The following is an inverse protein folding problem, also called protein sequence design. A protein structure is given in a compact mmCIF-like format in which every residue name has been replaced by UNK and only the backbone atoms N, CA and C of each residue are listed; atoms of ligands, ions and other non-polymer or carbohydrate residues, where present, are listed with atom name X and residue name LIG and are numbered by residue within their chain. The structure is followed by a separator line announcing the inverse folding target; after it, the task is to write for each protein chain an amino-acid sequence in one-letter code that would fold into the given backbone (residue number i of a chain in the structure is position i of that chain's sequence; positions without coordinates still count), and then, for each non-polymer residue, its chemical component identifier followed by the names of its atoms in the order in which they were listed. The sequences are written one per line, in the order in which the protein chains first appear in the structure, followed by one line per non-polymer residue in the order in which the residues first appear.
data_IF_537458162803
#
_entry.id   IF_537458162803
#
_cell.length_a   1.000
_cell.length_b   1.000
_cell.length_c   1.000
_cell.angle_alpha   90.00
_cell.angle_beta   90.00
_cell.angle_gamma   90.00
#
_symmetry.space_group_name_H-M   'P 1'
#
loop_
_entity.id
_entity.type
_entity.pdbx_description
1 polymer ?
#
# COMPACT_ATOMS: atom_id res chain seq x y z
N UNK A 1 24.55 60.16 32.11
CA UNK A 1 23.50 59.96 33.90
C UNK A 1 23.25 58.36 33.89
N UNK A 2 23.56 58.03 34.96
CA UNK A 2 22.81 56.84 36.47
C UNK A 2 22.29 56.11 34.81
N UNK A 3 23.05 54.52 35.08
CA UNK A 3 22.97 53.41 36.15
C UNK A 3 21.92 53.09 37.03
N UNK A 4 21.65 52.05 36.84
CA UNK A 4 21.84 50.80 38.07
C UNK A 4 22.05 49.73 37.36
N UNK A 5 22.92 48.71 38.66
CA UNK A 5 23.69 48.04 38.17
C UNK A 5 23.79 47.16 39.86
N UNK A 6 23.62 45.93 40.21
CA UNK A 6 23.54 45.28 41.28
C UNK A 6 23.90 43.80 40.67
N UNK A 7 24.39 43.17 40.66
CA UNK A 7 25.73 42.69 41.70
C UNK A 7 24.46 41.26 42.61
N UNK A 8 24.97 40.36 43.14
CA UNK A 8 26.30 39.13 42.87
C UNK A 8 25.88 37.97 43.39
N UNK A 9 26.40 36.78 42.91
CA UNK A 9 27.51 36.35 44.10
C UNK A 9 27.29 35.10 43.75
N UNK A 10 28.61 34.30 43.72
CA UNK A 10 29.30 32.91 43.59
C UNK A 10 29.33 32.63 45.15
N UNK A 11 29.27 31.87 45.74
CA UNK A 11 30.03 30.54 45.76
C UNK A 11 30.12 29.55 46.81
N UNK A 12 30.77 28.15 46.69
CA UNK A 12 30.48 26.76 47.44
C UNK A 12 30.23 25.63 46.77
N UNK A 13 31.65 25.05 46.39
CA UNK A 13 31.70 23.55 46.06
C UNK A 13 32.08 22.88 47.49
N UNK A 14 31.27 21.44 47.58
CA UNK A 14 32.12 20.81 48.48
C UNK A 14 31.39 19.31 47.92
N UNK A 15 33.27 18.83 48.03
CA UNK A 15 32.96 17.54 47.12
C UNK A 15 33.08 16.17 48.35
N UNK A 16 32.26 15.08 48.13
CA UNK A 16 32.30 14.23 49.35
C UNK A 16 32.29 12.72 48.61
N UNK A 17 33.49 12.30 48.77
CA UNK A 17 33.70 10.70 48.50
C UNK A 17 33.68 9.94 49.55
N UNK A 18 32.69 8.69 49.44
CA UNK A 18 32.23 7.91 49.84
C UNK A 18 31.79 6.69 49.69
N UNK A 19 33.05 5.53 49.55
CA UNK A 19 32.89 4.08 49.45
C UNK A 19 31.99 3.91 50.64
N UNK A 20 31.04 2.62 50.02
CA UNK A 20 29.74 2.32 50.74
C UNK A 20 29.34 1.12 50.13
N UNK A 21 29.70 -0.19 50.33
CA UNK A 21 29.47 -1.53 49.59
C UNK A 21 28.49 -1.83 50.56
N UNK A 22 26.97 -1.91 49.97
CA UNK A 22 27.05 -3.51 50.35
C UNK A 22 25.19 -3.13 49.20
N UNK A 23 25.10 -5.00 49.42
CA UNK A 23 23.28 -4.99 49.83
C UNK A 23 22.73 -4.87 48.13
N UNK A 24 22.71 -5.78 47.58
CA UNK A 24 21.76 -6.05 46.15
C UNK A 24 20.46 -7.00 47.35
N UNK A 25 19.41 -6.41 47.04
CA UNK A 25 18.16 -6.82 47.04
C UNK A 25 17.15 -6.90 45.74
N UNK A 26 16.59 -8.07 45.73
CA UNK A 26 15.90 -8.17 44.88
C UNK A 26 14.36 -7.99 44.56
N UNK A 27 13.84 -7.00 43.73
CA UNK A 27 12.30 -6.82 43.76
C UNK A 27 12.37 -5.50 43.00
N UNK A 28 12.12 -5.07 41.70
CA UNK A 28 11.35 -4.29 41.07
C UNK A 28 11.36 -4.87 39.45
N UNK A 29 10.73 -5.95 39.25
CA UNK A 29 10.44 -6.20 38.46
C UNK A 29 9.58 -6.76 37.75
N UNK A 30 8.53 -6.28 37.82
CA UNK A 30 7.16 -6.63 37.25
C UNK A 30 6.42 -5.09 37.93
N UNK A 31 6.12 -4.08 36.70
CA UNK A 31 4.69 -3.44 36.42
C UNK A 31 4.79 -2.87 34.62
N UNK A 32 5.89 -2.50 34.28
CA UNK A 32 5.61 -1.83 32.98
C UNK A 32 5.49 -2.96 31.99
N UNK A 33 5.31 -4.60 31.86
CA UNK A 33 5.02 -5.72 30.89
C UNK A 33 3.90 -6.13 30.81
N UNK A 34 3.13 -5.83 32.05
CA UNK A 34 1.63 -6.28 32.22
C UNK A 34 0.30 -5.06 31.54
N UNK A 35 1.16 -3.63 31.48
CA UNK A 35 0.31 -2.35 31.09
C UNK A 35 0.72 -2.48 29.46
N UNK A 36 1.23 -3.31 28.77
CA UNK A 36 1.55 -3.46 27.04
C UNK A 36 0.78 -4.76 26.88
N UNK A 37 1.05 -5.38 27.28
CA UNK A 37 0.24 -6.65 27.01
C UNK A 37 -0.97 -6.70 26.81
N UNK A 38 -1.77 -5.97 27.85
CA UNK A 38 -3.16 -5.38 28.12
C UNK A 38 -3.68 -4.34 26.95
N UNK A 39 -2.47 -3.85 26.73
CA UNK A 39 -3.05 -2.80 25.63
C UNK A 39 -2.92 -3.00 24.23
N UNK A 40 -1.80 -3.78 24.04
CA UNK A 40 -1.67 -4.76 22.66
C UNK A 40 -3.13 -5.55 22.86
N UNK A 41 -3.49 -6.29 23.61
CA UNK A 41 -4.70 -7.07 23.63
C UNK A 41 -6.12 -6.06 23.31
N UNK A 42 -6.25 -4.96 24.19
CA UNK A 42 -7.07 -4.43 23.60
C UNK A 42 -7.19 -3.79 22.34
N UNK A 43 -5.82 -3.39 21.40
CA UNK A 43 -6.12 -2.78 19.99
C UNK A 43 -5.95 -3.76 18.92
N UNK A 44 -5.80 -5.32 19.05
CA UNK A 44 -6.29 -6.57 18.52
C UNK A 44 -7.95 -6.56 18.91
N UNK A 45 -8.28 -6.74 19.66
CA UNK A 45 -9.59 -6.93 19.42
C UNK A 45 -10.96 -5.86 19.27
N UNK A 46 -10.03 -4.58 19.35
CA UNK A 46 -10.85 -3.58 18.63
C UNK A 46 -10.62 -3.41 17.15
N UNK A 47 -9.57 -4.07 16.73
CA UNK A 47 -9.17 -4.46 15.74
C UNK A 47 -10.07 -5.14 14.58
N UNK A 48 -9.97 -6.42 15.52
CA UNK A 48 -11.34 -7.87 14.63
C UNK A 48 -12.61 -6.97 15.05
N UNK A 49 -13.53 -6.48 15.57
CA UNK A 49 -14.30 -5.84 15.64
C UNK A 49 -14.51 -4.76 14.71
N UNK A 50 -13.45 -3.96 14.17
CA UNK A 50 -13.31 -2.66 13.11
C UNK A 50 -13.33 -3.79 11.97
N UNK A 51 -12.64 -4.54 12.09
CA UNK A 51 -12.75 -5.75 10.80
C UNK A 51 -14.12 -6.14 10.19
N UNK A 52 -14.98 -6.80 11.08
CA UNK A 52 -15.82 -7.34 11.30
C UNK A 52 -16.70 -6.04 10.85
N UNK A 53 -16.76 -5.03 11.39
CA UNK A 53 -17.86 -4.02 11.18
C UNK A 53 -18.02 -3.22 10.01
N UNK A 54 -16.86 -3.38 8.94
CA UNK A 54 -16.07 -2.54 7.68
C UNK A 54 -16.38 -1.37 8.28
N UNK A 55 -15.42 -1.05 9.33
CA UNK A 55 -15.29 0.38 10.07
C UNK A 55 -13.59 0.30 9.51
N UNK A 56 -13.65 0.96 8.22
CA UNK A 56 -12.21 0.92 7.73
C UNK A 56 -11.33 2.06 8.61
N UNK A 57 -11.93 3.11 8.13
CA UNK A 57 -10.97 4.38 9.12
C UNK A 57 -10.32 3.89 10.38
N UNK A 58 -11.53 3.40 11.28
CA UNK A 58 -10.88 3.12 12.28
C UNK A 58 -10.16 1.25 12.81
N UNK A 59 -10.20 0.74 11.56
CA UNK A 59 -9.25 -0.34 11.64
C UNK A 59 -7.97 -0.24 11.18
N UNK A 60 -7.66 1.12 10.23
CA UNK A 60 -6.66 1.38 9.61
C UNK A 60 -5.76 2.33 10.69
N UNK A 61 -6.57 3.44 11.81
CA UNK A 61 -5.84 4.12 13.23
C UNK A 61 -5.46 3.18 13.59
N UNK A 62 -6.05 1.69 14.12
CA UNK A 62 -5.79 0.79 15.00
C UNK A 62 -4.66 -0.17 14.50
N UNK A 63 -4.46 -0.67 13.07
CA UNK A 63 -3.29 -0.80 12.82
C UNK A 63 -1.93 -0.79 13.01
N UNK A 64 -2.10 1.06 12.45
CA UNK A 64 -1.15 2.20 12.68
C UNK A 64 -0.68 1.96 14.08
N UNK A 65 -1.51 1.95 15.04
CA UNK A 65 -1.18 2.15 16.70
C UNK A 65 -0.21 0.73 17.06
N UNK A 66 -1.24 -0.46 16.32
CA UNK A 66 -0.43 -1.99 16.64
C UNK A 66 1.27 -1.57 16.46
N UNK A 67 1.13 -1.38 14.82
CA UNK A 67 2.81 -0.62 14.50
C UNK A 67 3.68 -0.19 15.38
N UNK A 68 3.00 1.14 15.64
CA UNK A 68 3.70 1.92 16.38
C UNK A 68 4.34 1.06 17.91
N UNK A 69 3.29 0.79 18.68
CA UNK A 69 3.39 -0.63 19.79
C UNK A 69 4.94 -1.54 19.25
N UNK A 70 4.39 -2.16 18.32
CA UNK A 70 5.20 -3.22 18.13
C UNK A 70 7.01 -2.29 17.56
N UNK A 71 7.27 -1.71 17.22
CA UNK A 71 8.51 -1.01 16.59
C UNK A 71 8.65 -0.74 18.48
N UNK A 72 7.93 0.36 19.26
CA UNK A 72 8.36 0.54 20.39
C UNK A 72 9.02 -0.70 21.88
N UNK A 73 8.11 -2.27 21.39
CA UNK A 73 8.45 -3.18 22.41
C UNK A 73 9.26 -4.35 21.89
N UNK A 74 9.45 -3.89 20.54
CA UNK A 74 10.37 -5.25 19.71
C UNK A 74 9.26 -6.33 19.03
N UNK A 75 9.91 -6.98 18.14
CA UNK A 75 9.43 -8.36 17.22
C UNK A 75 9.07 -9.55 17.91
N UNK A 76 10.21 -9.25 19.10
CA UNK A 76 10.38 -10.94 19.94
C UNK A 76 9.01 -10.76 20.99
N UNK A 77 9.41 -9.90 22.16
CA UNK A 77 7.87 -9.50 22.71
C UNK A 77 6.84 -9.57 22.30
N UNK A 78 6.01 -9.06 20.89
CA UNK A 78 5.50 -8.45 19.74
C UNK A 78 4.69 -9.81 19.79
N UNK A 79 5.21 -10.81 19.48
CA UNK A 79 5.06 -11.91 18.67
C UNK A 79 4.89 -13.44 20.18
N UNK A 80 5.81 -12.92 21.43
CA UNK A 80 5.78 -13.67 22.65
C UNK A 80 3.67 -13.76 23.12
N UNK A 81 3.48 -11.87 23.03
CA UNK A 81 2.38 -11.41 23.41
C UNK A 81 1.33 -12.63 22.50
N UNK A 82 1.39 -12.01 21.25
CA UNK A 82 0.68 -12.78 20.13
C UNK A 82 0.33 -14.38 20.21
N UNK A 83 1.52 -14.97 20.82
CA UNK A 83 1.02 -16.64 21.12
C UNK A 83 0.47 -16.57 22.26
N UNK A 84 1.04 -16.02 22.86
CA UNK A 84 -0.67 -16.26 24.67
C UNK A 84 -1.31 -16.18 23.94
N UNK A 85 -1.75 -14.82 23.04
CA UNK A 85 -3.08 -14.48 23.39
C UNK A 85 -3.86 -15.83 22.30
N UNK A 86 -2.66 -16.57 21.40
CA UNK A 86 -3.75 -17.85 20.30
C UNK A 86 -3.98 -18.75 21.42
N UNK A 87 -2.88 -19.16 22.42
CA UNK A 87 -2.80 -20.38 23.63
C UNK A 87 -4.33 -20.12 24.00
N UNK A 88 -4.67 -18.76 24.60
CA UNK A 88 -6.02 -18.91 24.90
C UNK A 88 -7.08 -18.59 24.28
N UNK A 89 -6.92 -18.25 22.60
CA UNK A 89 -8.02 -18.05 21.79
C UNK A 89 -8.81 -19.12 20.95
N UNK A 90 -10.46 -19.17 20.76
CA UNK A 90 -10.95 -20.33 20.64
C UNK A 90 -11.67 -19.71 18.73
N UNK A 91 -12.23 -20.28 18.45
CA UNK A 91 -12.95 -19.66 17.04
C UNK A 91 -12.65 -19.13 16.36
N UNK A 92 -13.53 -18.02 15.79
CA UNK A 92 -13.34 -17.08 14.92
C UNK A 92 -11.71 -16.07 15.47
N UNK A 93 -11.76 -16.11 16.75
CA UNK A 93 -10.80 -15.21 17.67
C UNK A 93 -9.18 -15.68 16.87
N UNK A 94 -9.54 -17.19 17.18
CA UNK A 94 -8.18 -17.75 17.11
C UNK A 94 -7.86 -17.76 15.44
N UNK A 95 -8.33 -17.91 14.63
CA UNK A 95 -8.54 -17.70 13.14
C UNK A 95 -7.98 -16.44 12.79
N UNK A 96 -8.51 -15.50 13.28
CA UNK A 96 -7.97 -13.92 13.42
C UNK A 96 -6.49 -13.90 13.69
N UNK A 97 -6.36 -14.05 15.19
CA UNK A 97 -4.88 -14.06 15.52
C UNK A 97 -3.64 -14.73 14.35
N UNK A 98 -4.16 -16.61 14.42
CA UNK A 98 -3.13 -17.21 13.51
C UNK A 98 -2.73 -16.50 12.12
N UNK A 99 -3.55 -15.53 11.54
CA UNK A 99 -3.75 -15.25 10.24
C UNK A 99 -2.44 -13.67 10.75
N UNK A 100 -2.84 -13.18 11.42
CA UNK A 100 -1.82 -11.93 11.77
C UNK A 100 -0.52 -12.50 12.88
N UNK A 101 -0.48 -13.65 12.90
CA UNK A 101 1.39 -13.88 13.29
C UNK A 101 1.70 -14.50 12.53
N UNK A 102 0.75 -15.17 11.09
CA UNK A 102 1.75 -15.40 9.54
C UNK A 102 1.91 -14.12 9.10
N UNK A 103 0.93 -13.81 9.11
CA UNK A 103 1.09 -11.74 8.38
C UNK A 103 2.42 -11.39 9.15
N UNK A 104 2.75 -10.80 10.07
CA UNK A 104 3.56 -10.42 10.81
C UNK A 104 4.99 -10.86 10.93
N UNK A 105 5.32 -12.44 11.30
CA UNK A 105 6.27 -13.10 11.21
C UNK A 105 6.27 -14.58 10.29
N UNK A 106 6.20 -14.28 8.92
CA UNK A 106 6.17 -15.75 8.66
C UNK A 106 7.94 -16.34 8.80
N UNK A 107 7.39 -17.83 8.90
CA UNK A 107 8.50 -18.69 8.75
C UNK A 107 10.05 -18.70 7.62
N UNK A 108 11.13 -18.80 8.17
CA UNK A 108 12.11 -18.74 7.24
C UNK A 108 11.85 -19.57 6.06
N UNK A 109 11.19 -20.72 6.31
CA UNK A 109 11.00 -21.32 4.87
C UNK A 109 10.26 -21.11 4.35
N UNK A 110 9.64 -20.08 4.23
CA UNK A 110 8.54 -18.91 3.80
C UNK A 110 9.51 -18.37 2.34
N UNK A 111 10.70 -18.52 2.37
CA UNK A 111 11.41 -17.89 1.30
C UNK A 111 11.05 -18.46 -0.02
N UNK A 112 11.05 -17.90 -1.40
CA UNK A 112 10.23 -18.97 -2.38
C UNK A 112 11.68 -19.09 -3.09
N UNK A 113 12.06 -20.80 -3.51
CA UNK A 113 12.65 -20.72 -4.51
C UNK A 113 12.69 -19.71 -5.85
N UNK A 114 13.96 -19.54 -6.50
CA UNK A 114 13.72 -18.78 -8.18
C UNK A 114 12.82 -19.64 -8.84
N UNK A 115 12.91 -19.44 -10.17
CA UNK A 115 11.43 -18.94 -10.51
C UNK A 115 10.90 -20.75 -11.30
N UNK A 116 10.24 -21.81 -10.98
CA UNK A 116 10.03 -22.81 -11.33
C UNK A 116 8.92 -22.65 -11.89
N UNK A 117 8.27 -23.33 -13.24
CA UNK A 117 7.04 -23.80 -14.36
C UNK A 117 5.95 -23.78 -13.24
N UNK A 118 4.57 -23.06 -13.73
CA UNK A 118 3.24 -23.12 -13.30
C UNK A 118 2.84 -24.79 -12.93
N UNK A 119 2.08 -25.18 -11.97
CA UNK A 119 1.56 -25.82 -11.51
C UNK A 119 0.33 -26.41 -11.90
N UNK A 120 -0.48 -27.60 -12.77
CA UNK A 120 -1.14 -27.81 -12.75
C UNK A 120 -2.35 -27.59 -11.97
N UNK A 121 -3.90 -27.87 -12.08
CA UNK A 121 -4.84 -27.49 -11.01
C UNK A 121 -4.80 -28.38 -10.16
N UNK A 122 -4.58 -28.04 -8.86
CA UNK A 122 -5.20 -29.30 -7.50
C UNK A 122 -6.03 -28.44 -6.98
N UNK A 123 -7.18 -29.07 -6.57
CA UNK A 123 -8.40 -28.11 -5.70
C UNK A 123 -8.06 -28.46 -4.55
N UNK A 124 -8.21 -27.52 -4.04
CA UNK A 124 -8.07 -27.57 -2.56
C UNK A 124 -7.23 -26.64 -1.77
N UNK A 125 -7.59 -25.27 -1.60
CA UNK A 125 -6.30 -24.50 -0.78
C UNK A 125 -7.04 -22.67 -1.13
N UNK A 126 -7.66 -22.78 0.18
CA UNK A 126 -8.30 -21.44 0.68
C UNK A 126 -7.05 -20.84 1.05
N UNK A 127 -6.36 -20.23 0.12
CA UNK A 127 -5.16 -18.99 -0.05
C UNK A 127 -5.58 -17.65 -0.91
N UNK A 128 -5.69 -16.92 -0.53
CA UNK A 128 -6.08 -15.39 -1.65
C UNK A 128 -7.51 -15.10 -1.78
N UNK A 129 -8.13 -14.68 -1.47
CA UNK A 129 -9.78 -14.36 -2.36
C UNK A 129 -9.56 -14.10 -3.95
N UNK A 130 -9.71 -14.88 -4.44
CA UNK A 130 -9.82 -14.35 -6.05
C UNK A 130 -11.52 -14.08 -6.24
N UNK A 131 -11.17 -12.67 -6.59
CA UNK A 131 -12.55 -11.99 -6.89
C UNK A 131 -13.43 -13.01 -7.76
N UNK A 132 -14.82 -13.16 -7.08
CA UNK A 132 -15.53 -13.62 -8.14
C UNK A 132 -16.08 -12.25 -9.15
N UNK A 133 -15.73 -13.07 -10.92
CA UNK A 133 -15.95 -11.63 -12.08
C UNK A 133 -17.34 -12.22 -12.25
N UNK A 134 -18.08 -12.95 -11.44
CA UNK A 134 -19.71 -13.00 -11.87
C UNK A 134 -20.54 -12.50 -10.80
N UNK A 135 -19.71 -11.57 -9.33
CA UNK A 135 -20.07 -10.67 -8.83
C UNK A 135 -20.00 -8.78 -9.28
N UNK A 136 -19.73 -9.01 -10.58
CA UNK A 136 -20.11 -7.84 -11.44
C UNK A 136 -20.56 -8.15 -12.67
N UNK A 137 -21.63 -6.97 -13.09
CA UNK A 137 -21.62 -7.15 -14.84
C UNK A 137 -21.09 -7.25 -16.07
N UNK A 138 -21.12 -7.63 -17.10
CA UNK A 138 -20.43 -7.64 -18.04
C UNK A 138 -19.96 -6.70 -18.33
N UNK A 139 -18.94 -6.04 -18.70
CA UNK A 139 -17.95 -5.03 -19.34
C UNK A 139 -18.08 -5.06 -20.87
N UNK A 140 -18.14 -3.80 -21.14
CA UNK A 140 -17.77 -3.78 -22.54
C UNK A 140 -16.60 -3.39 -23.05
N UNK A 141 -16.28 -4.40 -24.01
CA UNK A 141 -15.19 -4.22 -24.71
C UNK A 141 -14.78 -2.72 -25.45
N UNK A 142 -13.63 -2.48 -25.04
CA UNK A 142 -13.57 -0.97 -25.38
C UNK A 142 -12.44 -0.68 -26.57
N UNK A 143 -11.55 -1.75 -27.12
CA UNK A 143 -10.64 -1.99 -28.25
C UNK A 143 -10.79 -3.04 -29.21
N UNK A 144 -10.82 -3.27 -29.92
CA UNK A 144 -10.89 -4.67 -31.10
C UNK A 144 -9.26 -5.29 -30.92
N UNK A 145 -8.37 -4.72 -30.61
CA UNK A 145 -6.68 -4.49 -30.53
C UNK A 145 -6.61 -6.16 -29.61
N UNK A 146 -5.75 -7.26 -30.00
CA UNK A 146 -5.23 -7.99 -29.40
C UNK A 146 -4.58 -7.24 -28.24
N UNK A 147 -4.65 -8.58 -26.71
CA UNK A 147 -4.57 -7.96 -25.52
C UNK A 147 -2.75 -8.66 -25.48
N UNK A 148 -1.53 -8.10 -25.29
CA UNK A 148 -0.41 -8.19 -25.01
C UNK A 148 0.04 -8.33 -23.36
N UNK A 149 0.97 -8.89 -22.87
CA UNK A 149 1.51 -8.90 -21.87
C UNK A 149 2.89 -8.23 -21.71
N UNK A 150 2.22 -7.49 -19.81
CA UNK A 150 3.06 -6.07 -19.74
C UNK A 150 4.74 -6.18 -19.26
N UNK A 151 5.07 -7.41 -19.19
CA UNK A 151 6.25 -7.92 -18.93
C UNK A 151 7.67 -7.41 -19.23
N UNK A 152 7.20 -7.40 -20.40
CA UNK A 152 8.57 -6.86 -21.46
C UNK A 152 8.88 -5.20 -21.57
N UNK A 153 7.21 -4.27 -20.74
CA UNK A 153 7.42 -2.77 -21.41
C UNK A 153 7.74 -2.33 -19.84
N UNK A 154 9.25 -2.06 -19.71
CA UNK A 154 9.83 -1.41 -18.65
C UNK A 154 10.92 -0.69 -19.17
N UNK A 155 11.23 0.05 -20.50
CA UNK A 155 11.83 0.75 -21.58
C UNK A 155 11.73 2.31 -21.20
N UNK A 156 11.56 2.75 -19.74
CA UNK A 156 10.86 3.70 -19.57
C UNK A 156 11.79 5.16 -20.24
N UNK A 157 11.81 6.18 -20.48
CA UNK A 157 11.83 7.34 -20.66
C UNK A 157 11.41 8.32 -19.91
N UNK A 158 11.76 9.54 -19.57
CA UNK A 158 10.77 10.13 -18.62
C UNK A 158 10.39 11.36 -20.46
N UNK A 159 9.07 11.69 -20.61
CA UNK A 159 8.60 12.36 -21.42
C UNK A 159 7.90 13.48 -20.98
N UNK A 160 8.09 15.13 -21.34
CA UNK A 160 7.39 16.06 -20.63
C UNK A 160 6.42 16.85 -21.98
N UNK A 161 6.41 15.89 -23.22
CA UNK A 161 5.54 16.10 -24.09
C UNK A 161 4.28 16.34 -23.76
N UNK A 162 3.20 17.15 -24.51
CA UNK A 162 2.03 17.27 -23.85
C UNK A 162 1.30 17.11 -22.55
N UNK A 163 1.98 17.45 -21.70
CA UNK A 163 1.64 17.45 -20.34
C UNK A 163 0.30 17.77 -20.23
N UNK A 164 -0.34 17.25 -19.24
CA UNK A 164 -1.56 17.06 -18.67
C UNK A 164 -2.53 15.88 -20.21
N UNK A 165 -2.14 15.35 -20.69
CA UNK A 165 -2.71 14.78 -21.90
C UNK A 165 -3.44 13.62 -20.94
N UNK A 166 -4.85 13.69 -21.37
CA UNK A 166 -5.45 12.76 -20.57
C UNK A 166 -5.66 11.66 -21.48
N UNK A 167 -5.60 10.12 -21.24
CA UNK A 167 -6.15 9.29 -21.62
C UNK A 167 -7.34 9.30 -22.47
N UNK A 168 -7.60 8.32 -23.61
CA UNK A 168 -8.71 8.65 -24.08
C UNK A 168 -9.74 7.58 -23.51
N UNK A 169 -11.21 7.89 -23.55
CA UNK A 169 -12.39 6.94 -23.23
C UNK A 169 -13.02 6.29 -23.93
N UNK A 170 -12.67 6.76 -25.22
CA UNK A 170 -13.67 6.31 -26.17
C UNK A 170 -13.01 4.91 -26.96
N UNK A 171 -13.82 4.72 -27.76
CA UNK A 171 -13.93 2.73 -28.11
C UNK A 171 -13.02 3.01 -29.24
N UNK A 172 -11.92 2.03 -29.25
CA UNK A 172 -11.07 2.19 -31.01
C UNK A 172 -10.12 2.96 -30.81
N UNK A 173 -10.47 4.08 -29.63
CA UNK A 173 -9.22 5.27 -30.15
C UNK A 173 -8.00 5.35 -29.43
N UNK A 174 -6.58 5.68 -29.62
CA UNK A 174 -5.87 5.12 -29.62
C UNK A 174 -5.26 5.88 -27.70
N UNK A 175 -4.48 5.38 -27.14
CA UNK A 175 -4.30 5.73 -25.71
C UNK A 175 -5.54 5.66 -24.87
N UNK A 176 -6.18 4.08 -24.66
CA UNK A 176 -7.51 4.38 -24.10
C UNK A 176 -7.53 3.64 -22.80
N UNK A 177 -7.85 3.98 -21.63
CA UNK A 177 -7.73 4.05 -20.45
C UNK A 177 -8.28 2.65 -19.81
N UNK A 178 -9.47 1.90 -20.92
CA UNK A 178 -10.13 1.20 -20.43
C UNK A 178 -9.32 -0.30 -21.22
N UNK A 179 -8.62 -0.44 -22.34
CA UNK A 179 -7.96 -1.26 -22.76
C UNK A 179 -6.55 -1.16 -22.70
N UNK A 180 -6.00 0.15 -22.05
CA UNK A 180 -4.48 0.25 -22.65
C UNK A 180 -3.49 -0.52 -21.89
N UNK A 181 -3.94 -0.71 -20.49
CA UNK A 181 -3.40 -1.96 -19.18
C UNK A 181 -4.94 -2.21 -18.45
N UNK A 182 -4.52 -3.19 -17.74
CA UNK A 182 -5.33 -3.90 -16.89
C UNK A 182 -4.62 -4.51 -16.04
N UNK A 183 -5.14 -5.07 -14.87
CA UNK A 183 -4.82 -6.38 -14.00
C UNK A 183 -4.71 -8.00 -14.75
N UNK A 184 -3.49 -8.58 -14.40
CA UNK A 184 -3.28 -9.71 -14.96
C UNK A 184 -3.65 -10.52 -14.08
N UNK A 185 -3.64 -11.92 -13.33
CA UNK A 185 -4.38 -12.90 -13.00
C UNK A 185 -4.86 -12.30 -10.95
N UNK A 186 -3.54 -11.32 -10.95
CA UNK A 186 -3.01 -10.83 -9.59
C UNK A 186 -3.76 -9.79 -8.32
N UNK A 187 -4.20 -9.97 -7.04
CA UNK A 187 -4.37 -9.16 -6.56
C UNK A 187 -4.68 -7.59 -6.87
N UNK A 188 -3.46 -7.48 -7.50
CA UNK A 188 -3.32 -5.98 -7.27
C UNK A 188 -4.51 -4.72 -8.32
N UNK A 189 -5.32 -5.09 -8.02
CA UNK A 189 -6.62 -3.97 -8.31
C UNK A 189 -6.37 -2.91 -7.59
N UNK A 190 -6.31 -2.74 -6.53
CA UNK A 190 -6.07 -1.65 -5.63
C UNK A 190 -5.00 -0.49 -6.51
N UNK A 191 -3.76 -1.06 -7.24
CA UNK A 191 -2.71 -0.39 -7.71
C UNK A 191 -2.88 -0.05 -8.84
N UNK A 192 -4.11 -0.75 -9.73
CA UNK A 192 -4.48 -0.54 -11.16
C UNK A 192 -5.37 0.48 -10.89
N UNK A 193 -6.21 0.65 -9.75
CA UNK A 193 -7.75 1.03 -10.16
C UNK A 193 -6.77 2.82 -9.76
N UNK A 194 -5.47 2.77 -8.52
CA UNK A 194 -4.87 3.98 -8.47
C UNK A 194 -4.27 4.60 -9.36
N UNK A 195 -3.63 3.74 -10.40
CA UNK A 195 -3.15 3.92 -11.95
C UNK A 195 -3.57 4.81 -12.52
N UNK A 196 -5.10 4.37 -12.85
CA UNK A 196 -5.86 4.63 -13.81
C UNK A 196 -6.50 6.08 -13.44
N UNK A 197 -7.01 6.08 -11.74
CA UNK A 197 -7.41 7.37 -11.57
C UNK A 197 -6.52 8.23 -11.49
N UNK A 198 -5.11 8.12 -10.94
CA UNK A 198 -4.01 9.13 -11.41
C UNK A 198 -3.60 9.50 -12.77
N UNK A 199 -3.72 8.77 -13.66
CA UNK A 199 -3.65 8.73 -14.89
C UNK A 199 -4.96 9.88 -15.43
N UNK A 200 -6.04 9.63 -15.34
CA UNK A 200 -7.55 10.46 -15.97
C UNK A 200 -7.66 11.83 -14.92
N UNK A 201 -6.83 11.52 -13.60
CA UNK A 201 -6.64 13.03 -13.32
C UNK A 201 -5.73 14.06 -13.70
N UNK A 202 -4.73 13.64 -13.90
CA UNK A 202 -3.48 14.27 -13.89
C UNK A 202 -3.25 14.10 -15.75
N UNK A 203 -3.18 12.80 -15.71
CA UNK A 203 -2.37 12.58 -17.35
C UNK A 203 -2.04 11.45 -17.50
N UNK A 204 -1.67 10.63 -19.10
CA UNK A 204 -1.23 9.52 -18.91
C UNK A 204 0.33 9.22 -18.28
N UNK A 205 1.05 9.94 -18.66
CA UNK A 205 2.36 9.74 -18.21
C UNK A 205 2.78 9.89 -16.61
N UNK A 206 4.18 8.97 -16.49
CA UNK A 206 4.46 9.32 -15.08
C UNK A 206 4.80 10.61 -14.45
N UNK A 207 5.11 11.36 -15.67
CA UNK A 207 5.72 12.78 -15.27
C UNK A 207 4.45 13.81 -15.38
N UNK A 208 3.36 13.02 -15.73
CA UNK A 208 1.79 14.12 -14.98
C UNK A 208 1.83 13.12 -14.25
N UNK A 209 1.69 12.65 -13.35
CA UNK A 209 1.20 12.14 -12.70
C UNK A 209 1.92 12.56 -11.09
N UNK A 210 3.74 12.34 -10.98
CA UNK A 210 4.40 12.85 -9.85
C UNK A 210 4.53 14.17 -10.17
N UNK A 211 5.01 14.85 -9.71
CA UNK A 211 5.76 16.33 -9.55
C UNK A 211 6.92 16.36 -10.61
N UNK A 212 7.73 15.15 -10.14
CA UNK A 212 9.11 14.87 -11.21
C UNK A 212 9.54 13.98 -11.44
N UNK A 213 9.92 13.42 -12.17
CA UNK A 213 10.07 12.06 -12.92
C UNK A 213 12.10 12.26 -13.64
N UNK A 214 13.34 12.01 -13.02
CA UNK A 214 14.26 12.57 -13.92
C UNK A 214 15.43 11.15 -14.36
N UNK A 215 15.91 11.22 -15.04
CA UNK A 215 16.50 10.26 -15.22
C UNK A 215 17.72 10.45 -14.35
N UNK A 216 18.79 9.64 -13.56
CA UNK A 216 19.87 9.84 -13.19
C UNK A 216 20.90 8.35 -12.49
N UNK A 217 21.88 8.02 -13.77
CA UNK A 217 22.37 7.10 -14.10
C UNK A 217 21.49 5.72 -14.10
N UNK A 218 21.88 4.71 -13.21
CA UNK A 218 21.10 3.52 -13.52
C UNK A 218 19.68 3.60 -13.44
N UNK A 219 18.95 4.51 -13.14
CA UNK A 219 17.80 4.75 -12.56
C UNK A 219 16.78 6.27 -12.95
N UNK A 220 15.96 6.26 -12.16
CA UNK A 220 14.57 7.84 -11.98
C UNK A 220 15.01 8.03 -10.45
N UNK A 221 15.08 9.29 -10.12
CA UNK A 221 14.81 9.81 -9.35
C UNK A 221 13.30 10.36 -9.53
N UNK A 222 12.38 10.42 -8.60
CA UNK A 222 10.83 10.64 -8.13
C UNK A 222 10.66 11.19 -7.30
N UNK A 223 9.96 12.66 -7.26
CA UNK A 223 9.82 13.61 -6.62
C UNK A 223 7.51 13.24 -6.71
N UNK A 224 7.17 12.37 -5.77
CA UNK A 224 5.77 12.61 -5.60
C UNK A 224 4.80 14.29 -5.19
N UNK A 225 3.63 14.02 -5.72
CA UNK A 225 2.99 15.39 -5.16
C UNK A 225 2.77 15.48 -4.00
N UNK A 226 3.25 14.37 -3.08
CA UNK A 226 3.02 14.73 -1.48
C UNK A 226 4.14 15.23 -0.90
N UNK A 227 5.16 15.33 -1.71
CA UNK A 227 6.48 15.83 -1.68
C UNK A 227 7.74 14.48 -1.03
N UNK A 228 7.05 13.21 -0.65
CA UNK A 228 8.04 12.06 -0.99
C UNK A 228 8.97 11.79 -2.09
N UNK A 229 10.15 11.62 -1.99
CA UNK A 229 11.25 11.19 -3.01
C UNK A 229 11.71 9.85 -2.71
N UNK A 230 12.06 9.33 -3.80
CA UNK A 230 12.58 8.01 -3.60
C UNK A 230 13.61 7.69 -5.13
N UNK A 231 13.90 6.57 -5.62
CA UNK A 231 14.94 6.64 -6.33
C UNK A 231 14.35 5.22 -6.87
N UNK A 232 13.83 4.82 -8.39
CA UNK A 232 13.77 3.35 -8.53
C UNK A 232 15.02 2.91 -10.13
N UNK A 233 15.73 1.61 -9.61
CA UNK A 233 16.35 1.52 -10.71
C UNK A 233 15.94 0.65 -12.11
N UNK A 234 16.73 0.83 -13.14
CA UNK A 234 16.12 0.15 -14.16
C UNK A 234 15.57 -1.22 -13.93
N UNK A 235 16.41 -2.17 -12.61
CA UNK A 235 16.62 -3.31 -12.36
C UNK A 235 14.92 -3.40 -11.62
N UNK A 236 14.80 -2.63 -10.66
CA UNK A 236 13.38 -2.52 -9.79
C UNK A 236 12.54 -2.34 -10.57
N UNK A 237 12.60 -1.19 -12.08
CA UNK A 237 11.61 -1.40 -12.89
C UNK A 237 11.66 -2.51 -13.64
N UNK A 238 12.58 -3.46 -13.81
CA UNK A 238 12.45 -4.45 -14.97
C UNK A 238 11.67 -5.73 -13.95
N UNK A 239 11.77 -5.59 -12.69
CA UNK A 239 11.24 -6.69 -11.43
C UNK A 239 9.70 -5.91 -11.35
N UNK A 240 9.04 -4.94 -11.05
CA UNK A 240 8.36 -4.26 -10.99
C UNK A 240 7.02 -4.90 -12.73
N UNK A 241 7.79 -4.83 -13.83
CA UNK A 241 7.19 -4.98 -14.94
C UNK A 241 6.54 -6.50 -14.82
N UNK A 242 7.24 -7.42 -14.56
CA UNK A 242 7.22 -8.69 -14.47
C UNK A 242 6.35 -8.90 -13.20
N UNK A 243 6.68 -8.47 -11.99
CA UNK A 243 5.46 -8.58 -11.16
C UNK A 243 4.11 -8.39 -11.27
N UNK A 244 3.69 -7.24 -11.83
CA UNK A 244 2.77 -6.43 -11.69
C UNK A 244 1.94 -7.38 -12.84
N UNK A 245 2.47 -8.27 -14.23
CA UNK A 245 2.10 -8.83 -14.84
C UNK A 245 0.90 -8.20 -15.27
N UNK A 246 0.91 -7.17 -15.85
CA UNK A 246 -0.31 -6.30 -16.35
C UNK A 246 -0.45 -6.75 -17.92
N UNK A 247 -2.00 -6.52 -18.49
CA UNK A 247 -2.04 -6.77 -19.70
C UNK A 247 -2.72 -5.77 -20.48
N UNK A 248 -2.67 -5.42 -21.66
CA UNK A 248 -3.05 -4.45 -22.66
C UNK A 248 -3.09 -4.73 -23.76
N UNK A 249 -3.63 -3.43 -24.45
CA UNK A 249 -3.14 -3.53 -26.12
C UNK A 249 -2.74 -2.16 -26.66
N UNK A 250 -1.93 -0.89 -25.53
CA UNK A 250 -1.21 -0.03 -25.47
C UNK A 250 0.08 -0.48 -24.92
N UNK A 251 0.91 -0.43 -25.68
CA UNK A 251 2.93 -0.69 -25.16
C UNK A 251 3.26 0.47 -24.34
N UNK A 252 2.30 1.48 -24.56
CA UNK A 252 3.41 3.13 -24.37
C UNK A 252 2.68 3.03 -22.51
N UNK A 253 1.68 3.35 -22.57
CA UNK A 253 0.31 3.01 -21.26
C UNK A 253 0.68 2.00 -20.30
N UNK A 254 1.44 0.79 -20.91
CA UNK A 254 1.71 -0.53 -20.06
C UNK A 254 3.13 0.04 -19.75
N UNK A 255 3.96 0.47 -20.59
CA UNK A 255 5.27 1.36 -19.46
C UNK A 255 5.19 1.95 -18.71
N UNK A 256 4.31 3.22 -18.97
CA UNK A 256 3.98 4.53 -17.89
C UNK A 256 3.47 3.49 -16.77
N UNK A 257 2.63 2.78 -16.74
CA UNK A 257 1.75 2.24 -15.95
C UNK A 257 3.00 1.21 -14.75
N UNK A 258 3.67 0.50 -15.53
CA UNK A 258 4.73 -0.57 -14.98
C UNK A 258 5.45 0.19 -14.13
N UNK A 259 6.25 1.36 -14.72
CA UNK A 259 6.93 2.59 -14.20
C UNK A 259 5.52 3.22 -12.60
N UNK A 260 5.00 3.50 -12.65
CA UNK A 260 3.66 3.79 -11.41
C UNK A 260 4.07 2.73 -10.39
N UNK A 261 3.75 1.53 -11.01
CA UNK A 261 3.69 0.27 -9.76
C UNK A 261 5.15 -0.11 -9.21
N UNK A 262 6.16 0.25 -10.26
CA UNK A 262 7.67 0.38 -9.36
C UNK A 262 7.80 1.40 -8.67
N UNK A 263 7.37 2.63 -8.60
CA UNK A 263 7.46 3.62 -7.66
C UNK A 263 6.48 3.39 -6.30
N UNK A 264 5.54 2.99 -6.66
CA UNK A 264 4.38 2.48 -5.60
C UNK A 264 5.00 1.24 -4.64
N UNK A 265 5.92 0.44 -5.22
CA UNK A 265 6.19 -0.75 -4.33
C UNK A 265 7.85 -0.21 -3.65
N UNK A 266 8.15 0.85 -4.58
CA UNK A 266 10.01 1.60 -4.23
C UNK A 266 9.08 2.17 -2.33
N UNK A 267 8.18 2.96 -2.77
CA UNK A 267 7.49 3.36 -1.31
C UNK A 267 7.36 2.41 -0.42
N UNK A 268 6.46 1.73 -0.76
CA UNK A 268 5.54 0.33 0.21
C UNK A 268 7.00 -0.14 0.61
N UNK A 269 7.84 -0.43 0.31
CA UNK A 269 9.35 -0.74 0.92
C UNK A 269 10.10 0.27 1.43
N UNK A 270 10.12 1.16 1.37
CA UNK A 270 10.23 2.53 2.23
C UNK A 270 9.54 2.74 3.67
N UNK A 271 8.64 2.67 3.17
CA UNK A 271 7.35 2.91 4.48
C UNK A 271 7.71 1.34 4.95
N UNK A 272 8.19 0.53 5.00
CA UNK A 272 7.89 -0.82 5.50
C UNK A 272 6.27 -1.64 5.35
N UNK A 273 5.43 -1.18 4.11
CA UNK A 273 4.60 -1.12 4.15
C UNK A 273 4.41 -2.86 4.38
N UNK A 274 2.61 -3.13 5.61
CA UNK A 274 2.84 -4.18 6.28
C UNK A 274 3.88 -5.14 7.45
N UNK A 275 4.28 -4.13 7.47
CA UNK A 275 5.91 -4.39 8.75
C UNK A 275 6.50 -5.17 7.65
N UNK A 276 6.85 -5.59 6.53
CA UNK A 276 7.05 -6.72 5.84
C UNK A 276 8.02 -6.35 4.52
N UNK A 277 7.44 -5.44 3.84
CA UNK A 277 7.53 -4.59 2.58
C UNK A 277 9.24 -4.27 2.96
N UNK A 278 9.77 -3.84 3.56
CA UNK A 278 11.28 -3.00 4.01
C UNK A 278 12.26 -4.32 4.01
N UNK A 279 11.86 -5.17 3.94
CA UNK A 279 12.68 -6.55 3.83
C UNK A 279 13.00 -6.49 2.70
N UNK A 280 12.59 -6.45 1.78
CA UNK A 280 13.15 -6.82 -0.04
C UNK A 280 12.05 -5.93 -0.62
N UNK A 281 12.27 -5.44 -2.11
CA UNK A 281 11.84 -5.00 -3.50
C UNK A 281 10.67 -5.77 -3.43
N UNK A 282 10.91 -7.27 -3.62
CA UNK A 282 10.29 -8.98 -3.84
C UNK A 282 8.69 -8.76 -2.93
N UNK A 283 9.34 -8.16 -1.59
CA UNK A 283 8.47 -8.47 -0.54
C UNK A 283 7.42 -7.12 -0.61
N UNK A 284 8.12 -6.18 -0.85
CA UNK A 284 6.68 -4.99 -1.29
C UNK A 284 6.06 -5.46 -2.16
N UNK A 285 6.46 -5.87 -4.11
CA UNK A 285 6.18 -6.34 -4.81
C UNK A 285 4.98 -7.10 -3.90
N UNK A 286 5.27 -8.19 -3.42
CA UNK A 286 3.80 -9.36 -3.18
C UNK A 286 3.06 -8.15 -1.89
N UNK A 287 3.68 -7.46 -1.22
CA UNK A 287 2.44 -6.94 -0.46
C UNK A 287 1.21 -5.82 -1.27
N UNK A 288 2.02 -5.49 -2.07
CA UNK A 288 0.63 -4.83 -3.36
C UNK A 288 -0.36 -5.88 -4.14
N UNK A 289 0.34 -7.01 -3.75
CA UNK A 289 -0.58 -7.86 -4.61
C UNK A 289 -1.60 -9.05 -3.44
N UNK A 290 -1.64 -8.92 -2.01
CA UNK A 290 -2.31 -9.49 -1.14
C UNK A 290 -4.00 -9.12 -0.84
N UNK A 291 -4.33 -8.18 -1.54
CA UNK A 291 -5.71 -7.56 -1.13
C UNK A 291 -5.68 -6.47 -0.44
N UNK A 292 -4.97 -5.45 -0.09
CA UNK A 292 -5.01 -4.36 0.51
C UNK A 292 -6.03 -3.32 0.49
N UNK A 293 -6.03 -2.11 1.34
CA UNK A 293 -6.73 -1.41 1.49
C UNK A 293 -7.09 -0.24 0.42
N UNK A 294 -8.34 0.26 0.22
CA UNK A 294 -9.12 1.34 -0.81
C UNK A 294 -8.27 2.10 -1.12
N UNK A 295 -7.54 2.69 -0.12
CA UNK A 295 -6.37 4.27 -0.47
C UNK A 295 -5.43 3.90 -0.38
N UNK A 296 -4.49 3.00 -0.03
CA UNK A 296 -3.03 2.40 -0.21
C UNK A 296 -2.53 2.78 -1.91
N UNK A 297 -3.13 2.49 -2.49
CA UNK A 297 -3.04 3.13 -3.85
C UNK A 297 -2.58 4.21 -4.30
N UNK A 298 -3.79 5.07 -4.16
CA UNK A 298 -3.34 6.41 -3.97
C UNK A 298 -1.97 7.11 -3.18
N UNK A 299 -2.00 6.71 -2.19
CA UNK A 299 -0.84 7.14 -1.13
C UNK A 299 0.57 6.63 -1.42
N UNK A 300 1.01 5.55 -2.04
CA UNK A 300 1.71 5.11 -2.37
C UNK A 300 1.91 5.73 -4.10
N UNK A 301 0.95 6.56 -4.56
CA UNK A 301 1.25 6.82 -5.91
C UNK A 301 1.59 8.55 -5.54
N UNK A 302 2.13 8.76 -4.49
CA UNK A 302 1.95 10.03 -3.63
C UNK A 302 0.87 11.12 -3.92
N UNK A 303 -0.13 10.75 -3.45
CA UNK A 303 -1.32 11.60 -4.15
C UNK A 303 -1.97 12.17 -2.27
N UNK A 304 -1.26 12.06 -1.15
CA UNK A 304 -2.40 12.45 -0.20
C UNK A 304 -2.17 13.83 -0.20
N UNK A 305 -2.95 14.17 0.04
CA UNK A 305 -3.65 15.65 0.49
C UNK A 305 -4.40 15.71 -0.67
N UNK A 306 -4.66 15.21 -2.19
CA UNK A 306 -5.01 15.57 -3.34
C UNK A 306 -6.40 14.53 -3.85
N UNK A 307 -7.14 13.78 -2.54
CA UNK A 307 -7.95 12.58 -2.88
C UNK A 307 -8.82 12.93 -1.69
N UNK A 308 -10.20 12.67 -1.45
CA UNK A 308 -10.95 12.99 0.00
C UNK A 308 -11.63 11.44 -0.61
N UNK A 309 -12.57 11.04 1.14
CA UNK A 309 -13.58 10.00 0.70
C UNK A 309 -14.93 11.03 0.07
N UNK A 310 -15.96 10.14 -0.70
CA UNK A 310 -16.55 10.48 -1.67
C UNK A 310 -18.10 9.36 -1.38
N UNK A 311 -19.12 9.87 -2.04
CA UNK A 311 -20.26 8.55 -2.08
C UNK A 311 -20.09 8.60 -3.57
N UNK A 312 -20.89 7.35 -3.80
CA UNK A 312 -21.47 6.55 -5.21
C UNK A 312 -21.92 7.65 -6.26
N UNK A 313 -22.47 8.85 -5.42
CA UNK A 313 -23.22 9.82 -5.81
C UNK A 313 -22.82 11.02 -6.69
N UNK A 314 -21.29 10.87 -6.61
CA UNK A 314 -20.51 11.80 -6.46
C UNK A 314 -19.38 11.29 -7.60
N UNK A 315 -18.92 9.78 -7.67
CA UNK A 315 -18.04 9.15 -8.98
C UNK A 315 -19.30 9.32 -9.95
N UNK A 316 -20.59 8.58 -10.00
CA UNK A 316 -21.76 8.89 -10.52
C UNK A 316 -22.01 10.31 -12.07
N UNK A 317 -21.38 11.35 -10.84
CA UNK A 317 -21.46 12.58 -11.27
C UNK A 317 -19.92 12.80 -12.09
N UNK A 318 -19.66 12.23 -12.87
CA UNK A 318 -18.14 11.78 -13.41
C UNK A 318 -16.87 12.33 -12.96
N UNK A 319 -16.47 12.58 -11.39
CA UNK A 319 -15.40 12.97 -10.93
C UNK A 319 -14.98 11.78 -11.04
N UNK A 320 -13.63 11.83 -11.50
CA UNK A 320 -12.26 10.67 -11.07
C UNK A 320 -12.15 10.10 -10.02
N UNK A 321 -12.04 9.10 -9.76
CA UNK A 321 -12.26 8.31 -8.27
C UNK A 321 -11.94 6.55 -8.47
N UNK A 322 -11.79 6.33 -7.28
CA UNK A 322 -11.88 4.45 -7.03
C UNK A 322 -13.14 4.65 -6.17
N UNK A 323 -13.72 3.14 -6.30
CA UNK A 323 -14.41 2.67 -5.68
C UNK A 323 -14.37 1.39 -5.53
N UNK A 324 -14.10 0.76 -3.95
CA UNK A 324 -14.20 -0.17 -3.83
C UNK A 324 -15.33 -1.13 -2.98
N UNK A 325 -15.75 -2.58 -3.60
CA UNK A 325 -16.48 -3.69 -3.09
C UNK A 325 -16.69 -4.90 -3.52
N UNK A 326 -17.72 -5.87 -3.36
CA UNK A 326 -17.01 -7.45 -3.28
C UNK A 326 -15.57 -7.89 -3.48
N UNK A 327 -15.07 -7.47 -2.99
CA UNK A 327 -13.28 -7.48 -2.63
C UNK A 327 -12.72 -7.08 -3.89
N UNK A 328 -13.40 -5.79 -4.95
CA UNK A 328 -12.55 -5.41 -5.58
C UNK A 328 -12.50 -4.13 -5.80
N UNK A 329 -11.05 -3.28 -5.91
CA UNK A 329 -10.93 -1.86 -6.43
C UNK A 329 -10.79 -1.89 -7.65
N UNK A 330 -11.63 -0.54 -7.83
CA UNK A 330 -12.01 -0.11 -9.22
C UNK A 330 -11.84 1.24 -9.39
N UNK A 331 -11.33 1.85 -10.70
CA UNK A 331 -11.38 2.82 -11.09
C UNK A 331 -12.85 3.36 -11.76
N UNK A 332 -13.05 4.83 -11.08
CA UNK A 332 -14.36 5.26 -11.73
C UNK A 332 -13.79 6.30 -12.87
N UNK A 333 -14.42 5.95 -13.81
CA UNK A 333 -13.51 6.99 -15.26
C UNK A 333 -15.15 7.55 -15.94
N UNK A 334 -15.71 8.61 -15.90
CA UNK A 334 -16.86 9.38 -16.58
C UNK A 334 -18.21 8.65 -15.60
N UNK A 335 -18.23 8.31 -14.55
CA UNK A 335 -19.19 7.90 -14.05
C UNK A 335 -19.34 6.17 -13.99
N UNK A 336 -18.67 5.51 -15.11
CA UNK A 336 -18.01 4.35 -14.78
C UNK A 336 -17.55 3.55 -14.42
N UNK A 337 -17.13 2.63 -13.92
CA UNK A 337 -16.37 1.70 -13.09
C UNK A 337 -15.26 0.85 -14.52
N UNK A 338 -14.00 0.44 -14.06
CA UNK A 338 -12.91 0.05 -14.72
C UNK A 338 -13.14 -1.68 -14.61
N UNK A 339 -13.47 -2.36 -15.30
CA UNK A 339 -13.58 -4.17 -14.87
C UNK A 339 -12.42 -4.42 -16.15
N UNK A 340 -11.40 -5.01 -15.27
CA UNK A 340 -10.04 -5.97 -15.89
C UNK A 340 -9.92 -5.76 -17.66
N UNK A 341 -9.90 -4.62 -17.99
CA UNK A 341 -9.25 -3.91 -19.16
C UNK A 341 -10.83 -3.50 -20.18
N UNK A 342 -12.05 -3.70 -19.09
CA UNK A 342 -13.48 -3.27 -19.87
C UNK A 342 -14.08 -2.20 -18.86
N UNK A 343 -15.16 -1.36 -19.58
CA UNK A 343 -15.76 -0.32 -19.35
C UNK A 343 -17.19 -1.04 -18.66
N UNK A 344 -16.97 -1.16 -17.53
CA UNK A 344 -18.18 -1.92 -16.40
C UNK A 344 -19.47 -0.60 -16.56
N UNK A 345 -20.80 -0.73 -15.63
CA UNK A 345 -21.69 -0.08 -15.47
C UNK A 345 -21.58 1.20 -14.43
N UNK A 346 -21.83 1.64 -14.07
CA UNK A 346 -22.18 2.91 -12.87
C UNK A 346 -21.74 2.01 -11.33
N UNK A 347 -21.01 2.33 -11.23
CA UNK A 347 -20.35 2.35 -9.44
C UNK A 347 -21.79 2.09 -8.77
N UNK A 348 -21.73 1.28 -7.87
CA UNK A 348 -22.51 0.85 -6.60
C UNK A 348 -21.84 1.76 -5.43
N UNK A 349 -22.67 1.66 -4.27
CA UNK A 349 -22.39 1.66 -2.63
C UNK A 349 -21.14 1.13 -2.28
N UNK A 350 -20.33 1.43 -2.02
CA UNK A 350 -18.80 1.06 -1.75
C UNK A 350 -17.94 2.22 -0.69
N UNK A 351 -17.11 1.48 -0.35
CA UNK A 351 -15.69 2.63 0.06
C UNK A 351 -15.38 3.57 -1.48
N UNK A 352 -15.60 4.91 -1.12
CA UNK A 352 -15.42 5.87 -2.55
C UNK A 352 -14.38 6.75 -2.13
N UNK A 353 -13.44 6.79 -2.97
CA UNK A 353 -12.37 7.75 -3.22
C UNK A 353 -12.89 8.78 -4.53
N UNK A 354 -12.42 10.52 -4.13
CA UNK A 354 -11.83 11.24 -6.08
C UNK A 354 -11.23 12.12 -5.15
N UNK A 355 -10.55 11.85 -6.85
CA UNK A 355 -9.60 12.94 -6.43
C UNK A 355 -10.32 14.63 -6.82
N UNK A 356 -8.48 15.36 -6.80
CA UNK A 356 -9.29 16.84 -7.23
C UNK A 356 -7.81 17.43 -7.18
#
# INVERSE_FOLDING_TARGET
MARVLVSGGAIGGVSHSGLGARSERPGDLKNNDVSSEESVKKLLRELDDAEKTSKSQTAQDLRDKLNEVRKEMGDEKFKEILNKLIEEASGQWLEFLKQLLKMLFPDADDTPPSPAQPPSPSPGGRGGGRVDRNDFPPGESMSNKPTTEGANHFNYKPDNSNPGKKPSTEKNQPGNIWSGFSQGPDGNCITVSAIKAAMMQYGQKPTDVFKEVKENGNGFDVTMRDGFKLFVSQNELQQAAKQARFKGDDPAMMTDANFMYAASAKRAQIENNDGTAGGSFQAAMNSLNDGEYAREGLDRLGLKGRYRPATDAELRSSKVGTVEYNGHSMAVINGQIELWGKRGGVPQSGTATVLF
#
